data_IF_479551099292
#
_entry.id   IF_479551099292
#
_cell.length_a   1.000
_cell.length_b   1.000
_cell.length_c   1.000
_cell.angle_alpha   90.00
_cell.angle_beta   90.00
_cell.angle_gamma   90.00
#
_symmetry.space_group_name_H-M   'P 1'
#
loop_
_entity.id
_entity.type
_entity.pdbx_description
1 polymer ?
#
# COMPACT_ATOMS: atom_id res chain seq x y z
N UNK A 1 -8.11 61.97 20.76
CA UNK A 1 -7.34 61.76 21.73
C UNK A 1 -7.45 60.32 21.33
N UNK A 2 -6.57 59.61 20.29
CA UNK A 2 -6.22 58.61 19.53
C UNK A 2 -5.82 56.73 20.20
N UNK A 3 -5.88 55.90 19.82
CA UNK A 3 -5.45 54.58 19.62
C UNK A 3 -4.45 54.42 20.61
N UNK A 4 -4.77 53.90 22.00
CA UNK A 4 -4.06 53.15 23.06
C UNK A 4 -4.48 52.03 23.37
N UNK A 5 -5.76 51.29 22.69
CA UNK A 5 -6.51 50.17 22.55
C UNK A 5 -5.98 49.00 21.44
N UNK A 6 -4.70 50.00 20.34
CA UNK A 6 -4.40 48.94 19.33
C UNK A 6 -3.13 48.08 19.87
N UNK A 7 -2.08 48.71 20.32
CA UNK A 7 -0.91 48.07 20.93
C UNK A 7 -0.97 46.87 21.61
N UNK A 8 -1.81 46.35 22.56
CA UNK A 8 -2.11 45.34 23.77
C UNK A 8 -2.76 44.46 22.68
N UNK A 9 -3.45 44.54 22.12
CA UNK A 9 -3.56 43.71 20.98
C UNK A 9 -2.41 43.10 20.24
N UNK A 10 -2.31 43.71 19.32
CA UNK A 10 -0.91 43.18 18.60
C UNK A 10 -0.05 42.49 19.29
N UNK A 11 0.57 42.92 21.19
CA UNK A 11 1.21 42.32 21.34
C UNK A 11 0.93 41.23 21.55
N UNK A 12 -0.15 40.66 21.78
CA UNK A 12 -1.06 39.32 22.45
C UNK A 12 -0.63 38.16 21.12
N UNK A 13 -1.29 38.82 19.96
CA UNK A 13 -0.97 38.41 18.78
C UNK A 13 0.09 37.78 18.50
N UNK A 14 1.17 38.54 18.35
CA UNK A 14 2.54 38.34 18.51
C UNK A 14 3.21 37.33 19.37
N UNK A 15 2.76 37.36 20.55
CA UNK A 15 3.15 35.98 21.46
C UNK A 15 2.34 34.91 21.57
N UNK A 16 1.46 34.88 20.56
CA UNK A 16 0.41 33.69 20.43
C UNK A 16 1.44 33.38 19.43
N UNK A 17 1.60 33.87 18.23
CA UNK A 17 2.24 33.09 17.11
C UNK A 17 3.60 32.79 17.73
N UNK A 18 4.17 33.41 18.22
CA UNK A 18 5.61 32.76 18.74
C UNK A 18 5.56 31.34 19.88
N UNK A 19 4.58 31.38 20.39
CA UNK A 19 3.70 30.27 21.17
C UNK A 19 3.92 28.75 20.37
N UNK A 20 2.68 29.36 19.38
CA UNK A 20 2.34 28.45 17.93
C UNK A 20 3.54 28.03 17.31
N UNK A 21 4.63 29.06 16.92
CA UNK A 21 5.72 28.72 16.40
C UNK A 21 6.88 27.06 16.91
N UNK A 22 6.92 27.92 18.15
CA UNK A 22 7.52 26.98 19.07
C UNK A 22 7.23 25.69 19.16
N UNK A 23 5.83 25.49 19.14
CA UNK A 23 4.79 24.25 19.36
C UNK A 23 5.42 23.15 18.13
N UNK A 24 4.89 23.87 16.69
CA UNK A 24 5.29 23.82 15.88
C UNK A 24 6.64 22.96 15.36
N UNK A 25 7.75 23.89 16.02
CA UNK A 25 8.99 23.34 15.84
C UNK A 25 9.14 22.07 16.37
N UNK A 26 8.39 22.32 18.14
CA UNK A 26 8.75 20.32 19.10
C UNK A 26 8.38 19.18 17.75
N UNK A 27 6.55 19.87 17.33
CA UNK A 27 6.45 18.66 16.61
C UNK A 27 7.18 18.17 15.21
N UNK A 28 7.88 19.27 15.02
CA UNK A 28 8.51 18.74 13.78
C UNK A 28 9.51 17.99 14.44
N UNK A 29 10.63 18.80 15.26
CA UNK A 29 11.95 17.53 15.96
C UNK A 29 11.28 16.34 16.21
N UNK A 30 10.10 16.36 16.95
CA UNK A 30 9.35 14.91 17.45
C UNK A 30 9.30 13.73 15.98
N UNK A 31 9.16 14.55 14.95
CA UNK A 31 8.53 13.86 13.48
C UNK A 31 10.14 13.33 13.05
N UNK A 32 10.96 13.75 13.20
CA UNK A 32 12.48 13.38 12.83
C UNK A 32 12.89 12.55 13.43
N UNK A 33 12.62 12.50 14.83
CA UNK A 33 13.40 11.93 15.92
C UNK A 33 12.83 10.59 15.44
N UNK A 34 11.61 10.01 15.14
CA UNK A 34 11.10 9.23 15.12
C UNK A 34 11.00 8.57 14.09
N UNK A 35 11.50 9.69 12.77
CA UNK A 35 11.87 8.62 11.80
C UNK A 35 13.55 8.10 11.77
N UNK A 36 14.29 8.94 12.41
CA UNK A 36 15.63 8.74 12.35
C UNK A 36 15.75 7.08 13.81
N UNK A 37 14.80 6.97 14.65
CA UNK A 37 14.60 6.02 15.16
C UNK A 37 13.93 4.69 14.56
N UNK A 38 13.46 4.55 13.43
CA UNK A 38 12.89 3.56 12.64
C UNK A 38 14.51 3.34 12.19
N UNK A 39 14.29 4.29 10.84
CA UNK A 39 15.80 3.95 10.28
C UNK A 39 17.01 3.02 10.90
N UNK A 40 16.81 3.65 12.29
CA UNK A 40 18.04 3.31 13.37
C UNK A 40 17.42 1.40 13.68
N UNK A 41 16.45 1.31 14.28
CA UNK A 41 15.54 -0.13 14.27
C UNK A 41 15.51 -0.98 12.84
N UNK A 42 15.83 -0.26 11.41
CA UNK A 42 15.98 -1.12 10.44
C UNK A 42 16.98 -1.41 9.95
N UNK A 43 18.31 -0.71 10.78
CA UNK A 43 19.54 -0.77 10.39
C UNK A 43 20.20 -1.47 11.39
N UNK A 44 19.41 -2.06 12.23
CA UNK A 44 20.15 -2.67 13.90
C UNK A 44 19.74 -3.69 14.52
N UNK A 45 18.08 -3.95 13.94
CA UNK A 45 17.23 -4.94 14.52
C UNK A 45 17.60 -5.88 13.73
N UNK A 46 18.28 -7.45 14.10
CA UNK A 46 18.91 -7.89 13.55
C UNK A 46 17.41 -8.93 13.04
N UNK A 47 16.26 -9.07 13.77
CA UNK A 47 15.16 -9.46 13.29
C UNK A 47 14.57 -9.34 12.45
N UNK A 48 14.30 -7.73 12.60
CA UNK A 48 14.09 -6.76 10.91
C UNK A 48 14.97 -7.08 9.96
N UNK A 49 16.06 -7.61 10.02
CA UNK A 49 17.06 -7.75 8.92
C UNK A 49 16.88 -8.94 8.13
N UNK A 50 16.84 -9.95 8.86
CA UNK A 50 16.29 -11.37 8.90
C UNK A 50 15.17 -11.73 8.31
N UNK A 51 14.01 -10.44 8.18
CA UNK A 51 12.63 -10.84 7.37
C UNK A 51 12.64 -10.22 6.38
N UNK A 52 13.41 -9.00 6.40
CA UNK A 52 13.87 -8.20 5.33
C UNK A 52 14.45 -9.29 4.03
N UNK A 53 15.54 -9.76 4.81
CA UNK A 53 16.08 -10.51 3.64
C UNK A 53 15.49 -11.72 3.19
N UNK A 54 14.95 -12.24 4.01
CA UNK A 54 13.93 -13.46 3.54
C UNK A 54 13.00 -13.25 2.86
N UNK A 55 12.53 -11.99 3.03
CA UNK A 55 11.12 -11.36 1.75
C UNK A 55 11.67 -11.30 0.50
N UNK A 56 13.27 -10.81 0.35
CA UNK A 56 13.82 -10.01 -0.83
C UNK A 56 14.26 -11.70 -1.52
N UNK A 57 14.99 -12.90 -0.42
CA UNK A 57 15.04 -13.87 -1.28
C UNK A 57 13.65 -14.82 -2.15
N UNK A 58 12.95 -14.45 -0.96
CA UNK A 58 11.60 -14.97 -1.90
C UNK A 58 10.99 -14.93 -3.23
N UNK A 59 11.35 -13.58 -2.86
CA UNK A 59 11.26 -12.07 -4.22
C UNK A 59 12.00 -12.84 -5.79
N UNK A 60 13.04 -13.03 -4.76
CA UNK A 60 13.85 -13.49 -6.24
C UNK A 60 13.71 -14.85 -6.55
N UNK A 61 13.43 -15.65 -6.04
CA UNK A 61 13.48 -17.05 -6.25
C UNK A 61 12.29 -17.39 -7.07
N UNK A 62 11.26 -16.61 -6.90
CA UNK A 62 10.00 -16.24 -7.94
C UNK A 62 10.24 -15.53 -8.83
N UNK A 63 10.46 -14.77 -9.12
CA UNK A 63 11.29 -13.82 -10.19
C UNK A 63 12.11 -14.97 -11.29
N UNK A 64 13.31 -15.59 -10.66
CA UNK A 64 13.48 -16.48 -11.28
C UNK A 64 13.17 -17.67 -12.05
N UNK A 65 12.38 -18.30 -11.14
CA UNK A 65 11.23 -19.08 -11.67
C UNK A 65 10.19 -18.58 -12.62
N UNK A 66 9.87 -17.37 -12.65
CA UNK A 66 8.69 -16.99 -13.53
C UNK A 66 9.96 -17.00 -15.03
N UNK A 67 10.90 -16.05 -14.99
CA UNK A 67 11.78 -16.06 -16.01
C UNK A 67 12.02 -17.28 -16.69
N UNK A 68 12.11 -18.44 -15.98
CA UNK A 68 12.65 -20.11 -16.43
C UNK A 68 11.07 -20.49 -17.00
N UNK A 69 10.28 -20.19 -16.33
CA UNK A 69 8.94 -20.36 -17.02
C UNK A 69 8.36 -20.10 -18.40
N UNK A 70 8.99 -18.71 -18.46
CA UNK A 70 8.64 -17.51 -19.59
C UNK A 70 9.55 -18.19 -20.74
N UNK A 71 11.00 -18.34 -20.62
CA UNK A 71 11.90 -18.82 -21.49
C UNK A 71 11.34 -20.30 -22.17
N UNK A 72 10.82 -21.58 -21.13
CA UNK A 72 10.40 -22.81 -21.58
C UNK A 72 9.19 -22.48 -22.76
N UNK A 73 8.17 -21.37 -21.99
CA UNK A 73 6.75 -21.39 -23.00
C UNK A 73 7.09 -20.78 -24.25
N UNK A 74 8.22 -19.86 -24.18
CA UNK A 74 8.45 -19.29 -25.66
C UNK A 74 9.45 -20.04 -26.24
N UNK A 75 9.96 -21.24 -25.59
CA UNK A 75 10.58 -22.65 -26.69
C UNK A 75 10.12 -23.33 -26.82
N UNK A 76 8.84 -23.51 -26.29
CA UNK A 76 7.44 -24.96 -26.82
C UNK A 76 6.17 -24.38 -27.41
N UNK A 77 6.28 -23.16 -27.38
CA UNK A 77 5.19 -22.73 -27.59
C UNK A 77 4.06 -22.11 -26.90
N UNK A 78 3.64 -20.96 -26.66
CA UNK A 78 2.32 -20.49 -25.74
C UNK A 78 0.95 -21.26 -25.69
N UNK A 79 1.18 -22.33 -25.31
CA UNK A 79 0.25 -22.89 -24.25
C UNK A 79 -0.23 -22.53 -22.74
N UNK A 80 0.34 -21.26 -22.25
CA UNK A 80 0.09 -21.11 -20.73
C UNK A 80 -1.70 -20.33 -21.06
N UNK A 81 -2.47 -21.34 -19.77
CA UNK A 81 -3.69 -20.99 -20.01
C UNK A 81 -3.37 -19.87 -18.61
N UNK A 82 -3.42 -18.54 -18.79
CA UNK A 82 -3.66 -17.29 -18.30
C UNK A 82 -4.73 -17.16 -17.66
N UNK A 83 -5.66 -17.62 -17.77
CA UNK A 83 -7.13 -17.67 -17.31
C UNK A 83 -7.31 -18.01 -15.42
N UNK A 84 -6.30 -18.94 -15.33
CA UNK A 84 -6.56 -19.03 -13.82
C UNK A 84 -5.08 -18.72 -12.93
N UNK A 85 -4.37 -17.74 -13.09
CA UNK A 85 -3.53 -16.44 -12.57
C UNK A 85 -3.88 -15.33 -12.48
N UNK A 86 -3.57 -14.61 -11.08
CA UNK A 86 -3.56 -13.44 -10.84
C UNK A 86 -2.65 -12.47 -11.71
N UNK A 87 -4.02 -11.29 -12.80
CA UNK A 87 -2.08 -11.03 -13.48
C UNK A 87 -1.31 -10.02 -13.15
N UNK A 88 -1.69 -9.31 -11.92
CA UNK A 88 -0.81 -8.39 -11.08
C UNK A 88 0.29 -9.21 -10.64
N UNK A 89 0.03 -10.50 -10.19
CA UNK A 89 1.53 -10.72 -9.20
C UNK A 89 1.50 -12.58 -9.74
N UNK A 90 1.10 -12.52 -10.97
CA UNK A 90 1.18 -13.66 -11.76
C UNK A 90 1.14 -15.27 -10.80
N UNK A 91 0.08 -15.50 -9.98
CA UNK A 91 0.31 -16.39 -9.07
C UNK A 91 -1.27 -17.18 -9.40
N UNK A 92 -1.22 -18.73 -9.61
CA UNK A 92 -2.46 -19.28 -9.66
C UNK A 92 -3.16 -19.19 -8.31
N UNK A 93 -4.83 -19.26 -8.76
CA UNK A 93 -5.62 -18.44 -8.17
C UNK A 93 -5.78 -20.29 -7.23
N UNK A 94 -6.20 -19.59 -5.88
CA UNK A 94 -6.43 -20.66 -5.08
C UNK A 94 -7.89 -20.71 -4.39
N UNK A 95 -8.85 -21.31 -3.19
CA UNK A 95 -10.20 -21.62 -3.36
C UNK A 95 -10.10 -20.65 -1.88
N UNK A 96 -9.00 -20.84 -1.26
CA UNK A 96 -8.68 -20.09 0.03
C UNK A 96 -7.95 -19.08 0.17
N UNK A 97 -7.42 -18.17 1.31
CA UNK A 97 -6.06 -17.45 1.33
C UNK A 97 -6.17 -16.16 0.76
N UNK A 98 -4.97 -16.08 0.67
CA UNK A 98 -4.52 -14.41 -0.12
C UNK A 98 -4.51 -14.83 -1.75
N UNK A 99 -4.49 -15.80 -2.26
CA UNK A 99 -4.49 -16.21 -3.54
C UNK A 99 -5.99 -16.32 -4.11
N UNK A 100 -7.28 -15.80 -3.36
CA UNK A 100 -8.51 -16.01 -3.38
C UNK A 100 -8.73 -15.03 -4.77
N UNK A 101 -9.41 -15.72 -6.32
CA UNK A 101 -9.86 -14.36 -6.82
C UNK A 101 -11.07 -13.82 -6.51
N UNK A 102 -11.07 -12.64 -6.80
CA UNK A 102 -11.99 -11.68 -5.86
C UNK A 102 -12.59 -10.58 -7.64
N UNK A 103 -13.65 -10.43 -7.48
CA UNK A 103 -14.51 -9.81 -8.76
C UNK A 103 -13.82 -8.19 -8.60
N UNK A 104 -13.35 -7.53 -9.10
CA UNK A 104 -13.63 -5.71 -8.82
C UNK A 104 -14.86 -5.17 -9.33
N UNK A 105 -15.60 -3.93 -9.28
CA UNK A 105 -17.03 -4.02 -10.21
C UNK A 105 -16.77 -3.80 -11.46
N UNK A 106 -15.57 -3.26 -11.92
CA UNK A 106 -14.90 -3.42 -13.73
C UNK A 106 -15.20 -4.92 -14.05
N UNK A 107 -15.16 -5.91 -13.55
CA UNK A 107 -14.95 -7.00 -14.03
C UNK A 107 -13.90 -7.57 -13.95
N UNK A 108 -12.77 -7.03 -13.60
CA UNK A 108 -10.87 -7.52 -13.70
C UNK A 108 -11.10 -8.45 -12.30
N UNK A 109 -10.28 -9.19 -12.47
CA UNK A 109 -10.11 -10.52 -11.13
C UNK A 109 -8.64 -10.44 -10.80
N UNK A 110 -8.64 -10.11 -9.44
CA UNK A 110 -7.32 -9.71 -8.97
C UNK A 110 -7.48 -10.90 -7.39
N UNK A 111 -6.30 -11.50 -6.94
CA UNK A 111 -6.15 -11.97 -5.89
C UNK A 111 -6.46 -11.37 -4.36
N UNK A 112 -6.95 -11.64 -4.00
CA UNK A 112 -7.14 -10.98 -2.44
C UNK A 112 -6.55 -10.56 -1.88
N UNK A 113 -4.57 -11.40 -1.99
CA UNK A 113 -3.50 -10.81 -1.69
C UNK A 113 -3.02 -9.10 -2.27
N UNK A 114 -3.03 -9.31 -3.63
CA UNK A 114 -2.89 -7.83 -4.02
C UNK A 114 -4.26 -7.40 -4.31
N UNK A 115 -5.29 -7.34 -3.86
CA UNK A 115 -6.46 -6.07 -3.59
C UNK A 115 -6.10 -5.30 -2.17
N UNK A 116 -5.64 -6.65 -1.15
CA UNK A 116 -5.12 -5.41 0.33
C UNK A 116 -3.91 -4.94 -0.29
N UNK A 117 -3.27 -5.34 -0.72
CA UNK A 117 -2.03 -4.22 -1.40
C UNK A 117 -2.39 -3.44 -1.51
N UNK A 118 -3.04 -3.14 -2.48
CA UNK A 118 -3.89 -1.71 -3.43
C UNK A 118 -4.68 -0.75 -3.07
N UNK A 119 -5.47 -1.34 -2.05
CA UNK A 119 -6.50 -0.99 -1.33
C UNK A 119 -5.97 0.53 0.00
N UNK A 120 -6.54 1.32 -0.42
CA UNK A 120 -6.55 2.55 0.41
C UNK A 120 -7.79 2.41 1.81
N UNK A 121 -7.91 3.07 3.02
CA UNK A 121 -9.33 3.22 3.83
C UNK A 121 -10.06 3.17 3.13
N UNK A 122 -10.15 4.36 2.00
CA UNK A 122 -11.37 5.16 1.26
C UNK A 122 -11.91 4.64 0.12
N UNK A 123 -10.97 3.82 -0.60
CA UNK A 123 -10.72 3.47 -2.27
C UNK A 123 -9.71 2.83 -2.38
N UNK A 124 -10.48 1.97 -3.89
CA UNK A 124 -8.98 1.12 -4.24
C UNK A 124 -9.46 1.39 -5.94
N UNK A 125 -8.13 1.67 -6.45
CA UNK A 125 -7.92 1.91 -8.15
C UNK A 125 -7.93 0.58 -8.83
N UNK A 126 -8.75 0.10 -9.53
CA UNK A 126 -7.98 -0.93 -10.66
C UNK A 126 -6.81 -0.72 -11.44
N UNK A 127 -5.77 -1.41 -11.11
CA UNK A 127 -4.51 -1.52 -11.72
C UNK A 127 -4.81 -1.58 -13.29
N UNK A 128 -5.54 -2.29 -13.88
CA UNK A 128 -5.78 -2.35 -15.82
C UNK A 128 -6.46 -1.06 -16.09
N UNK A 129 -8.05 -0.62 -15.70
CA UNK A 129 -8.67 0.31 -16.14
C UNK A 129 -8.58 1.29 -15.78
N UNK A 130 -8.10 1.82 -14.45
CA UNK A 130 -8.34 2.78 -13.33
C UNK A 130 -9.48 3.04 -12.92
N UNK A 131 -10.30 2.29 -13.09
CA UNK A 131 -11.76 2.55 -12.76
C UNK A 131 -11.70 2.34 -10.61
N UNK A 132 -12.07 3.43 -10.26
CA UNK A 132 -12.02 4.15 -8.82
C UNK A 132 -13.18 3.47 -8.46
N UNK A 133 -12.68 2.82 -6.51
CA UNK A 133 -14.13 2.06 -6.27
C UNK A 133 -14.25 2.93 -4.56
N UNK A 134 -14.87 3.47 -4.53
CA UNK A 134 -15.17 4.35 -3.21
C UNK A 134 -15.82 3.11 -2.08
N UNK A 135 -15.35 3.25 -0.77
CA UNK A 135 -15.69 2.67 -0.27
C UNK A 135 -16.87 3.18 0.62
N UNK A 136 -17.58 2.30 1.39
CA UNK A 136 -18.76 2.69 2.21
C UNK A 136 -18.13 1.92 3.91
N UNK A 137 -18.96 1.93 4.44
CA UNK A 137 -19.37 1.17 5.90
C UNK A 137 -19.88 -0.60 5.47
N UNK A 138 -20.68 -0.50 4.25
CA UNK A 138 -20.83 -1.76 3.60
C UNK A 138 -20.20 -2.41 2.19
N UNK A 139 -19.86 -1.43 2.10
CA UNK A 139 -19.21 -1.69 0.61
C UNK A 139 -17.63 -1.69 0.63
N UNK A 140 -16.87 -2.59 1.00
CA UNK A 140 -15.30 -2.62 1.05
C UNK A 140 -14.83 -3.89 0.33
N UNK A 141 -13.43 -3.63 0.48
CA UNK A 141 -13.04 -4.98 0.10
C UNK A 141 -12.90 -5.92 0.45
N UNK A 142 -13.60 -6.45 1.63
CA UNK A 142 -14.34 -8.09 2.17
C UNK A 142 -15.68 -8.21 1.47
N UNK A 143 -16.25 -7.52 1.31
CA UNK A 143 -17.76 -7.37 0.29
C UNK A 143 -17.53 -7.63 -1.49
N UNK A 144 -16.28 -8.06 -1.57
CA UNK A 144 -16.06 -8.25 -2.89
C UNK A 144 -16.19 -9.83 -2.93
N UNK A 145 -17.00 -10.04 -4.64
CA UNK A 145 -17.55 -10.90 -4.58
C UNK A 145 -16.01 -12.66 -5.14
N UNK A 146 -15.84 -13.61 -5.06
CA UNK A 146 -14.94 -14.72 -5.26
C UNK A 146 -15.39 -14.85 -6.86
N UNK A 147 -14.37 -14.80 -7.92
CA UNK A 147 -14.68 -15.54 -9.19
C UNK A 147 -14.31 -16.88 -9.01
N UNK A 148 -15.46 -17.60 -9.21
CA UNK A 148 -15.64 -18.98 -9.25
C UNK A 148 -15.13 -19.91 -10.48
N UNK A 149 -15.11 -18.46 -11.72
CA UNK A 149 -14.76 -18.81 -13.06
C UNK A 149 -13.93 -19.58 -12.98
N UNK A 150 -12.50 -18.85 -12.62
CA UNK A 150 -11.29 -18.96 -12.70
C UNK A 150 -10.71 -19.38 -11.79
N UNK A 151 -11.48 -20.65 -10.77
CA UNK A 151 -10.79 -21.58 -9.84
C UNK A 151 -11.03 -22.76 -10.89
#
# INVERSE_FOLDING_TARGET
>A
MEDVISGVAVDFLLDKARVEMERGGYETTRTELREKQVKLKLATDKKVQEDIVKKDEETIRRLEQRNKELTEALENGLDRKSWNECELCSQEFKDEGDRVPKLLKCGDTLCWGCIKHLANPDFLICPFDGTVFAFTEFNNINHLHKNLKVL
#
